data_IF_023013206568
#
_entry.id   IF_023013206568
#
_cell.length_a   1.000
_cell.length_b   1.000
_cell.length_c   1.000
_cell.angle_alpha   90.00
_cell.angle_beta   90.00
_cell.angle_gamma   90.00
#
_symmetry.space_group_name_H-M   'P 1'
#
loop_
_entity.id
_entity.type
_entity.pdbx_description
1 polymer ?
#
# COMPACT_ATOMS: atom_id res chain seq x y z
N UNK A 1 -5.51 41.17 -31.85
CA UNK A 1 -5.37 40.20 -32.29
C UNK A 1 -4.29 39.46 -31.59
N UNK A 2 -3.41 40.14 -30.62
CA UNK A 2 -2.36 39.77 -30.22
C UNK A 2 -2.86 38.72 -28.84
N UNK A 3 -3.84 39.78 -28.25
CA UNK A 3 -4.58 39.02 -26.94
C UNK A 3 -5.38 38.31 -27.23
N UNK A 4 -6.04 37.73 -27.99
CA UNK A 4 -6.68 36.62 -28.22
C UNK A 4 -6.17 35.81 -28.68
N UNK A 5 -4.62 35.43 -29.32
CA UNK A 5 -3.80 34.34 -28.95
C UNK A 5 -3.77 33.89 -27.73
N UNK A 6 -3.24 34.99 -27.23
CA UNK A 6 -2.49 34.27 -25.81
C UNK A 6 -3.85 33.69 -24.30
N UNK A 7 -4.86 34.30 -24.70
CA UNK A 7 -5.76 33.48 -24.03
C UNK A 7 -6.13 31.98 -24.84
N UNK A 8 -6.15 31.66 -26.26
CA UNK A 8 -6.30 30.43 -26.40
C UNK A 8 -4.98 29.96 -26.22
N UNK A 9 -4.08 30.01 -26.29
CA UNK A 9 -2.51 29.40 -25.57
C UNK A 9 -3.09 29.13 -24.50
N UNK A 10 -3.24 29.81 -23.38
CA UNK A 10 -3.86 29.44 -21.87
C UNK A 10 -4.86 28.14 -22.09
N UNK A 11 -6.03 28.56 -22.88
CA UNK A 11 -7.17 27.21 -22.64
C UNK A 11 -6.50 25.93 -23.02
N UNK A 12 -5.66 25.90 -23.91
CA UNK A 12 -4.70 24.60 -24.69
C UNK A 12 -3.74 24.28 -23.09
N UNK A 13 -3.50 24.82 -22.56
CA UNK A 13 -2.64 24.33 -21.45
C UNK A 13 -2.97 23.27 -20.58
N UNK A 14 -4.42 23.15 -20.17
CA UNK A 14 -5.66 22.62 -19.15
C UNK A 14 -5.25 21.08 -19.04
N UNK A 15 -5.18 20.42 -20.26
CA UNK A 15 -5.74 18.65 -20.51
C UNK A 15 -4.29 17.78 -20.48
N UNK A 16 -2.86 17.96 -19.77
CA UNK A 16 -2.69 17.00 -19.77
C UNK A 16 -3.07 15.60 -19.02
N UNK A 17 -3.80 14.74 -19.04
CA UNK A 17 -3.95 13.70 -17.76
C UNK A 17 -2.91 13.27 -17.08
N UNK A 18 -2.34 13.85 -16.07
CA UNK A 18 -1.48 13.65 -14.90
C UNK A 18 -1.25 12.43 -14.96
N UNK A 19 -0.24 11.53 -15.32
CA UNK A 19 0.66 10.29 -15.35
C UNK A 19 0.37 9.93 -13.96
N UNK A 20 -0.63 8.66 -14.42
CA UNK A 20 -0.79 8.00 -12.35
C UNK A 20 0.50 7.66 -12.33
N UNK A 21 0.81 7.32 -10.67
CA UNK A 21 1.57 7.15 -10.12
C UNK A 21 1.63 5.72 -10.39
N UNK A 22 2.90 4.95 -10.28
CA UNK A 22 3.49 3.64 -9.70
C UNK A 22 3.08 3.57 -8.58
N UNK A 23 2.38 2.74 -7.80
CA UNK A 23 1.94 2.74 -6.08
C UNK A 23 3.02 1.59 -5.55
N UNK A 24 3.99 1.57 -4.50
CA UNK A 24 4.24 0.73 -3.81
C UNK A 24 4.18 0.66 -2.82
N UNK A 25 3.23 -0.01 -1.86
CA UNK A 25 3.13 -0.36 -0.19
C UNK A 25 3.73 -1.33 0.17
N UNK A 26 5.08 -1.03 1.12
CA UNK A 26 6.00 -1.86 1.49
C UNK A 26 5.33 -2.12 3.18
N UNK A 27 4.31 -3.13 3.72
CA UNK A 27 4.30 -3.22 5.45
C UNK A 27 5.84 -4.50 5.51
N UNK A 28 6.09 -4.39 7.04
CA UNK A 28 6.89 -4.91 7.78
C UNK A 28 5.85 -5.75 8.59
N UNK A 29 6.50 -6.93 9.02
CA UNK A 29 5.93 -8.06 9.90
C UNK A 29 6.36 -8.35 11.39
N UNK A 30 5.97 -7.88 12.32
CA UNK A 30 6.71 -8.26 13.67
C UNK A 30 7.60 -7.22 13.94
N UNK A 31 7.71 -5.69 13.33
CA UNK A 31 8.27 -4.64 13.66
C UNK A 31 7.89 -3.68 14.91
N UNK A 32 8.83 -3.62 15.71
CA UNK A 32 8.67 -2.44 16.08
C UNK A 32 9.32 -1.22 15.93
N UNK A 33 8.48 0.06 15.94
CA UNK A 33 9.34 1.55 15.70
C UNK A 33 10.50 1.34 16.52
N UNK A 34 11.05 1.59 17.44
CA UNK A 34 12.31 1.53 17.92
C UNK A 34 13.21 0.45 17.65
N UNK A 35 13.37 -0.03 16.81
CA UNK A 35 14.16 -0.88 16.40
C UNK A 35 14.76 -0.35 14.72
N UNK A 36 13.57 1.05 14.31
CA UNK A 36 13.96 1.45 13.23
C UNK A 36 14.67 2.70 13.71
N UNK A 37 15.96 2.87 12.68
CA UNK A 37 17.05 3.76 13.19
C UNK A 37 16.37 5.57 12.91
N UNK A 38 15.30 6.37 11.98
CA UNK A 38 15.17 7.33 11.99
C UNK A 38 13.73 7.49 13.36
N UNK A 39 13.67 6.55 13.51
CA UNK A 39 12.82 6.27 15.17
C UNK A 39 13.33 6.26 16.58
N UNK A 40 14.89 6.15 16.36
CA UNK A 40 15.80 5.93 17.77
C UNK A 40 16.03 4.68 18.24
N UNK A 41 16.15 3.73 17.58
CA UNK A 41 16.98 2.46 17.48
C UNK A 41 18.34 2.66 18.13
N UNK A 42 18.48 2.08 19.32
CA UNK A 42 20.03 2.63 19.68
C UNK A 42 20.54 1.77 19.13
N UNK A 43 20.69 0.59 18.37
CA UNK A 43 21.33 -0.06 17.51
C UNK A 43 22.03 0.83 16.14
N UNK A 44 23.04 0.81 15.76
CA UNK A 44 23.75 1.94 14.80
C UNK A 44 23.74 0.66 13.46
N UNK A 45 23.22 1.21 12.08
CA UNK A 45 22.94 0.46 10.89
C UNK A 45 21.86 -0.44 10.28
N UNK A 46 21.57 -0.58 11.79
CA UNK A 46 19.70 -1.32 11.98
C UNK A 46 19.06 -1.46 10.61
N UNK A 47 18.74 -0.23 10.50
CA UNK A 47 17.71 0.30 8.86
C UNK A 47 18.33 1.46 8.19
N UNK A 48 19.50 0.52 7.49
CA UNK A 48 19.94 1.90 6.77
C UNK A 48 19.98 2.42 5.45
N UNK A 49 18.34 1.65 4.93
CA UNK A 49 17.80 1.48 3.44
C UNK A 49 16.64 2.46 4.18
N UNK A 50 15.70 1.87 4.85
CA UNK A 50 14.73 3.32 5.49
C UNK A 50 15.19 4.36 6.29
N UNK A 51 16.30 4.33 7.12
CA UNK A 51 16.72 5.46 7.17
C UNK A 51 16.72 6.66 5.89
N UNK A 52 17.84 5.94 4.91
CA UNK A 52 18.05 6.55 3.92
C UNK A 52 16.95 7.06 3.02
N UNK A 53 15.48 6.41 2.93
CA UNK A 53 14.51 6.67 2.33
C UNK A 53 13.95 7.78 3.13
N UNK A 54 13.60 7.67 4.22
CA UNK A 54 13.29 8.55 5.15
C UNK A 54 13.69 10.13 5.55
N UNK A 55 15.10 10.55 4.82
CA UNK A 55 15.91 11.39 5.02
C UNK A 55 15.24 12.07 3.64
N UNK A 56 14.39 11.59 2.78
CA UNK A 56 14.14 12.49 1.41
C UNK A 56 12.63 11.94 1.73
N UNK A 57 11.62 11.75 2.41
CA UNK A 57 10.16 11.40 2.35
C UNK A 57 9.85 12.03 3.54
N UNK A 58 8.20 11.91 3.74
CA UNK A 58 7.49 12.32 4.38
C UNK A 58 7.39 11.58 5.35
N UNK A 59 7.52 12.02 6.81
CA UNK A 59 8.05 10.96 8.10
C UNK A 59 6.96 11.06 9.06
N UNK A 60 6.00 10.04 9.31
CA UNK A 60 4.71 10.44 10.69
C UNK A 60 5.29 9.86 11.63
N UNK A 61 5.74 10.96 12.80
CA UNK A 61 6.32 10.33 13.97
C UNK A 61 5.09 10.04 14.84
N UNK A 62 3.65 10.55 14.32
CA UNK A 62 2.77 9.49 15.23
C UNK A 62 2.08 9.11 15.11
N UNK A 63 1.96 7.85 13.71
CA UNK A 63 1.26 6.55 13.14
C UNK A 63 1.21 5.65 13.98
N UNK A 64 -0.33 5.05 14.44
CA UNK A 64 -0.98 4.83 15.43
C UNK A 64 -1.75 3.37 14.89
N UNK A 65 -1.13 2.15 14.82
CA UNK A 65 -2.47 0.85 14.25
C UNK A 65 -3.65 0.84 14.90
N UNK A 66 -4.53 0.42 14.44
CA UNK A 66 -5.86 0.03 15.51
C UNK A 66 -5.58 -1.23 15.97
N UNK A 67 -4.92 -2.24 15.88
CA UNK A 67 -4.97 -3.72 16.01
C UNK A 67 -3.63 -3.98 15.66
N UNK A 68 -2.77 -4.34 16.66
CA UNK A 68 -1.24 -4.48 17.02
C UNK A 68 -1.37 -6.55 16.16
N UNK A 69 -2.71 -6.56 15.50
CA UNK A 69 -2.52 -8.16 15.15
C UNK A 69 -2.40 -8.19 13.29
N UNK A 70 -1.90 -9.21 13.38
CA UNK A 70 -1.11 -9.13 11.50
C UNK A 70 -2.94 -9.33 10.48
N UNK A 71 -3.34 -10.14 10.75
CA UNK A 71 -4.49 -10.46 9.33
C UNK A 71 -5.53 -9.53 9.38
N UNK A 72 -6.06 -8.88 11.07
CA UNK A 72 -7.15 -7.69 11.48
C UNK A 72 -6.28 -6.40 10.73
N UNK A 73 -4.99 -5.80 11.39
CA UNK A 73 -4.32 -4.64 10.98
C UNK A 73 -4.09 -4.62 9.32
N UNK A 74 -3.98 -5.59 8.56
CA UNK A 74 -3.49 -5.75 7.77
C UNK A 74 -5.06 -5.12 6.69
N UNK A 75 -6.37 -6.08 7.25
CA UNK A 75 -7.35 -5.97 6.99
C UNK A 75 -8.08 -4.15 7.23
N UNK A 76 -7.82 -3.55 7.99
CA UNK A 76 -8.20 -2.42 8.62
C UNK A 76 -7.50 -1.55 7.69
N UNK A 77 -6.06 -1.68 7.11
CA UNK A 77 -5.19 -1.23 6.31
C UNK A 77 -5.79 -0.68 4.87
N UNK A 78 -6.50 -2.34 4.34
CA UNK A 78 -6.70 -2.35 3.04
C UNK A 78 -8.37 -2.04 2.89
N UNK A 79 -9.18 -1.60 4.20
CA UNK A 79 -10.55 -2.05 4.06
C UNK A 79 -10.67 -0.47 4.43
N UNK A 80 -9.90 0.47 5.24
CA UNK A 80 -10.45 2.02 5.73
C UNK A 80 -10.91 1.92 6.98
N UNK A 81 -11.42 0.67 7.13
CA UNK A 81 -12.43 0.51 8.30
C UNK A 81 -11.39 0.02 9.68
N UNK A 82 -12.58 0.47 11.05
CA UNK A 82 -12.16 -0.54 12.02
C UNK A 82 -11.83 -1.88 12.22
N UNK A 83 -11.73 -2.42 12.99
CA UNK A 83 -11.97 -4.01 12.86
C UNK A 83 -13.00 -5.06 13.15
N UNK A 84 -13.73 -3.94 13.85
CA UNK A 84 -14.92 -4.21 14.41
C UNK A 84 -15.79 -3.78 13.36
N UNK A 85 -16.08 -2.93 12.56
CA UNK A 85 -16.41 -2.82 11.49
C UNK A 85 -16.47 -3.42 9.76
N UNK A 86 -15.63 -3.93 9.63
CA UNK A 86 -14.81 -4.73 8.71
C UNK A 86 -14.72 -6.37 9.21
N UNK A 87 -15.14 -5.99 10.41
CA UNK A 87 -15.87 -8.23 10.67
C UNK A 87 -14.37 -8.65 10.78
N UNK A 88 -13.21 -8.51 10.89
CA UNK A 88 -12.03 -9.43 10.98
C UNK A 88 -11.38 -8.68 12.55
N UNK A 89 -11.82 -9.32 13.31
CA UNK A 89 -11.08 -9.56 14.49
C UNK A 89 -9.89 -10.04 14.66
N UNK A 90 -9.82 -11.68 13.93
CA UNK A 90 -9.28 -12.25 14.34
C UNK A 90 -8.81 -13.38 13.29
N UNK A 91 -7.94 -14.14 12.61
CA UNK A 91 -7.78 -14.79 11.98
C UNK A 91 -8.83 -16.17 11.58
N UNK A 92 -9.41 -15.13 10.57
CA UNK A 92 -10.71 -15.74 9.95
C UNK A 92 -11.20 -15.11 8.74
N UNK A 93 -11.78 -15.89 8.26
CA UNK A 93 -12.13 -15.40 6.35
C UNK A 93 -13.59 -15.12 6.58
N UNK A 94 -14.18 -13.60 5.94
CA UNK A 94 -15.09 -12.98 5.93
C UNK A 94 -15.71 -12.98 4.52
N UNK A 95 -15.96 -13.76 3.96
CA UNK A 95 -16.44 -13.95 2.28
C UNK A 95 -17.10 -12.91 1.77
N UNK A 96 -18.45 -12.45 2.38
CA UNK A 96 -18.87 -11.32 2.37
C UNK A 96 -19.00 -10.12 2.82
N UNK A 97 -18.05 -9.17 2.94
CA UNK A 97 -17.29 -8.35 3.86
C UNK A 97 -18.38 -6.93 3.88
N UNK A 98 -19.23 -6.77 2.49
CA UNK A 98 -20.26 -5.86 2.25
C UNK A 98 -19.57 -4.51 2.01
N UNK A 99 -17.72 -3.67 1.72
CA UNK A 99 -17.09 -2.81 1.87
C UNK A 99 -16.30 -3.43 0.57
N UNK A 100 -15.63 -2.30 0.15
CA UNK A 100 -14.90 -2.86 -0.60
C UNK A 100 -13.67 -2.53 -0.57
N UNK A 101 -12.62 -3.68 -0.77
CA UNK A 101 -11.24 -3.55 -0.20
C UNK A 101 -10.39 -2.61 -1.20
N UNK A 102 -9.28 -2.19 -0.93
CA UNK A 102 -8.68 -1.14 -1.64
C UNK A 102 -8.48 -1.52 -2.64
N UNK A 103 -7.69 -3.02 -3.38
CA UNK A 103 -7.92 -3.75 -4.70
C UNK A 103 -8.59 -3.50 -5.85
N UNK A 104 -9.57 -3.72 -4.90
CA UNK A 104 -11.51 -3.49 -5.51
C UNK A 104 -11.18 -1.93 -6.41
N UNK A 105 -10.99 -0.83 -5.30
CA UNK A 105 -10.95 -0.13 -5.40
C UNK A 105 -9.87 0.39 -6.64
N UNK A 106 -8.87 0.42 -6.68
CA UNK A 106 -7.60 0.25 -7.53
C UNK A 106 -8.06 -0.23 -8.87
N UNK A 107 -8.57 -1.21 -9.08
CA UNK A 107 -8.76 -1.93 -10.17
C UNK A 107 -9.12 -1.05 -10.82
N UNK A 108 -10.74 -0.76 -10.37
CA UNK A 108 -11.68 0.13 -10.96
C UNK A 108 -11.40 1.76 -11.53
N UNK A 109 -10.23 2.26 -11.18
CA UNK A 109 -9.62 3.02 -11.71
C UNK A 109 -8.78 2.79 -12.72
N UNK A 110 -8.09 1.18 -13.21
CA UNK A 110 -7.27 0.84 -13.95
C UNK A 110 -5.69 0.60 -13.59
N UNK A 111 -5.79 0.45 -12.00
CA UNK A 111 -4.07 -0.48 -11.69
C UNK A 111 -4.29 -1.62 -11.84
N UNK A 112 -3.17 -2.01 -12.27
CA UNK A 112 -2.56 -3.01 -12.23
C UNK A 112 -2.44 -3.35 -10.55
N UNK A 113 -2.90 -4.39 -10.17
CA UNK A 113 -2.80 -4.81 -8.28
C UNK A 113 -1.74 -6.32 -8.29
N UNK A 114 -0.70 -5.89 -7.52
CA UNK A 114 0.07 -7.45 -6.98
C UNK A 114 0.23 -7.34 -5.98
N UNK A 115 0.69 -8.85 -5.36
CA UNK A 115 1.07 -8.68 -4.44
C UNK A 115 1.96 -10.00 -3.80
N UNK A 116 3.43 -9.64 -3.03
CA UNK A 116 4.02 -10.88 -2.50
C UNK A 116 3.98 -10.80 -0.97
N UNK A 117 3.87 -11.63 -0.12
CA UNK A 117 4.04 -12.45 1.37
C UNK A 117 2.95 -11.96 2.35
N UNK A 118 2.12 -12.88 3.21
CA UNK A 118 1.03 -12.68 3.99
C UNK A 118 0.05 -11.86 2.69
N UNK A 119 0.07 -13.24 1.83
CA UNK A 119 -1.62 -12.88 1.19
C UNK A 119 -2.62 -13.27 1.61
N UNK A 120 -2.41 -14.54 2.40
CA UNK A 120 -3.77 -14.87 3.17
C UNK A 120 -4.33 -13.99 4.15
N UNK A 121 -3.40 -13.01 5.11
CA UNK A 121 -3.37 -12.21 5.74
C UNK A 121 -4.21 -10.49 5.37
N UNK A 122 -3.51 -10.58 3.98
CA UNK A 122 -3.74 -9.15 3.38
C UNK A 122 -5.56 -8.89 2.35
N UNK A 123 -6.35 -9.86 2.62
CA UNK A 123 -7.91 -9.58 1.87
C UNK A 123 -8.56 -10.38 3.16
N UNK A 124 -9.89 -10.18 2.96
CA UNK A 124 -11.45 -10.87 4.11
C UNK A 124 -11.14 -12.18 3.71
N UNK A 125 -10.69 -12.70 2.48
CA UNK A 125 -11.18 -14.22 1.78
C UNK A 125 -9.40 -14.69 1.03
N UNK A 126 -10.31 -16.00 0.73
CA UNK A 126 -9.03 -16.39 0.31
C UNK A 126 -9.87 -17.54 -0.89
N UNK A 127 -9.29 -17.77 -2.47
CA UNK A 127 -8.61 -16.81 -3.19
C UNK A 127 -8.78 -15.22 -4.02
N UNK A 128 -8.14 -14.23 -3.05
CA UNK A 128 -8.38 -13.06 -3.60
C UNK A 128 -8.16 -12.46 -4.72
N UNK A 129 -9.18 -11.31 -5.60
CA UNK A 129 -8.73 -10.96 -6.73
C UNK A 129 -7.47 -9.73 -7.15
N UNK A 130 -6.17 -10.61 -6.77
CA UNK A 130 -5.29 -10.10 -7.41
C UNK A 130 -5.23 -9.86 -8.30
N UNK A 131 -4.74 -9.02 -9.47
CA UNK A 131 -3.64 -9.68 -10.99
C UNK A 131 -2.71 -10.35 -10.88
N UNK A 132 -1.95 -10.37 -9.90
CA UNK A 132 -0.79 -11.19 -9.37
C UNK A 132 -0.06 -11.28 -8.26
N UNK A 133 -0.53 -12.88 -7.80
CA UNK A 133 0.15 -13.11 -6.61
C UNK A 133 1.56 -14.04 -6.65
N UNK A 134 2.12 -13.29 -6.40
CA UNK A 134 4.08 -13.00 -6.99
C UNK A 134 4.85 -14.34 -6.05
N UNK A 135 3.77 -15.29 -4.89
CA UNK A 135 4.68 -16.28 -4.07
C UNK A 135 4.49 -17.21 -4.94
N UNK A 136 3.21 -17.32 -6.13
CA UNK A 136 2.93 -18.49 -6.84
C UNK A 136 3.61 -18.47 -8.17
N UNK A 137 4.51 -17.52 -8.53
CA UNK A 137 5.53 -17.48 -9.48
C UNK A 137 6.82 -18.26 -9.89
N UNK A 138 6.80 -18.98 -10.81
CA UNK A 138 8.06 -19.90 -10.73
C UNK A 138 9.60 -18.96 -10.19
N UNK A 139 9.91 -20.33 -9.72
CA UNK A 139 11.32 -19.87 -9.26
C UNK A 139 12.50 -18.68 -10.06
N UNK A 140 12.23 -18.97 -10.96
CA UNK A 140 13.08 -18.19 -12.05
C UNK A 140 12.88 -16.52 -12.17
N UNK A 141 11.36 -16.55 -11.93
CA UNK A 141 10.64 -15.21 -11.75
C UNK A 141 11.08 -14.58 -10.22
N UNK A 142 11.21 -15.45 -9.55
CA UNK A 142 11.25 -14.68 -8.33
C UNK A 142 12.60 -14.66 -7.87
N UNK A 143 13.40 -15.27 -8.59
CA UNK A 143 14.92 -14.80 -8.15
C UNK A 143 15.30 -13.26 -8.78
N UNK A 144 14.33 -12.46 -10.05
CA UNK A 144 14.78 -10.94 -10.06
C UNK A 144 13.80 -10.38 -9.34
N UNK A 145 13.19 -10.58 -8.22
CA UNK A 145 12.54 -9.83 -7.73
C UNK A 145 12.89 -9.52 -6.40
N UNK A 146 14.61 -9.89 -6.26
CA UNK A 146 14.51 -10.00 -4.44
C UNK A 146 15.77 -8.61 -4.36
#
# INVERSE_FOLDING_TARGET
>A
MRKILLCLCALLAVTLPAARPNILLITVDDMSCDSVGVFGCKLPGTTPNMDRLAAQSLRFAHAHTTVGNCMPCRNVLFSGLYSHNNKIEGFYQVKNPGWPHMVDLMKAVGYFTGIRGKVSHSAPYQPYAWDANLDTLPDGIKAHIK
#
